data_IF_223110204757
#
_entry.id   IF_223110204757
#
_cell.length_a   1.000
_cell.length_b   1.000
_cell.length_c   1.000
_cell.angle_alpha   90.00
_cell.angle_beta   90.00
_cell.angle_gamma   90.00
#
_symmetry.space_group_name_H-M   'P 1'
#
loop_
_entity.id
_entity.type
_entity.pdbx_description
1 polymer ?
#
# COMPACT_ATOMS: atom_id res chain seq x y z
N UNK A 1 18.72 -14.70 27.88
CA UNK A 1 18.48 -13.83 27.23
C UNK A 1 18.23 -12.71 27.53
N UNK A 2 18.21 -11.92 28.16
CA UNK A 2 18.14 -11.08 28.71
C UNK A 2 17.57 -10.22 28.35
N UNK A 3 16.83 -10.50 29.07
CA UNK A 3 16.21 -9.88 29.47
C UNK A 3 16.36 -8.33 29.21
N UNK A 4 15.80 -8.51 28.61
CA UNK A 4 16.21 -7.29 28.10
C UNK A 4 15.15 -6.61 29.10
N UNK A 5 15.87 -5.05 29.57
CA UNK A 5 14.87 -3.76 30.11
C UNK A 5 13.70 -3.31 29.91
N UNK A 6 12.90 -3.23 30.64
CA UNK A 6 12.08 -2.90 30.11
C UNK A 6 11.26 -1.89 28.86
N UNK A 7 12.75 -1.48 28.35
CA UNK A 7 12.08 -1.03 27.28
C UNK A 7 12.80 -0.73 26.94
N UNK A 8 13.66 -1.84 26.68
CA UNK A 8 14.61 -2.34 25.71
C UNK A 8 13.52 -2.34 24.02
N UNK A 9 12.98 -1.42 24.03
CA UNK A 9 12.14 -0.75 22.74
C UNK A 9 11.42 -2.23 21.98
N UNK A 10 10.47 -2.68 23.00
CA UNK A 10 10.31 -3.19 22.52
C UNK A 10 10.79 -5.08 21.79
N UNK A 11 12.17 -4.88 21.56
CA UNK A 11 12.42 -5.80 20.57
C UNK A 11 12.19 -7.16 21.58
N UNK A 12 12.00 -7.23 22.92
CA UNK A 12 11.53 -8.51 23.21
C UNK A 12 10.31 -8.94 23.27
N UNK A 13 9.35 -8.22 22.25
CA UNK A 13 8.09 -8.47 22.16
C UNK A 13 8.01 -9.95 21.94
N UNK A 14 7.06 -10.95 22.16
CA UNK A 14 6.42 -11.28 21.19
C UNK A 14 5.94 -11.83 19.88
N UNK A 15 5.91 -12.46 18.96
CA UNK A 15 5.51 -11.79 17.45
C UNK A 15 4.17 -11.97 17.73
N UNK A 16 3.92 -11.07 16.69
CA UNK A 16 2.07 -11.33 16.72
C UNK A 16 1.17 -12.00 15.21
N UNK A 17 0.73 -12.72 15.48
CA UNK A 17 -0.27 -13.47 14.20
C UNK A 17 -1.43 -12.43 14.25
N UNK A 18 -1.74 -11.46 12.38
CA UNK A 18 -2.88 -11.23 12.68
C UNK A 18 -3.53 -12.10 11.33
N UNK A 19 -5.07 -13.10 11.83
CA UNK A 19 -5.50 -13.61 11.25
C UNK A 19 -6.10 -12.62 9.99
N UNK A 20 -6.37 -13.40 8.51
CA UNK A 20 -7.25 -13.02 7.52
C UNK A 20 -8.51 -11.87 8.24
N UNK A 21 -9.38 -12.85 9.09
CA UNK A 21 -10.39 -12.26 9.44
C UNK A 21 -10.11 -11.58 10.44
N UNK A 22 -9.16 -10.92 10.74
CA UNK A 22 -9.01 -9.70 12.09
C UNK A 22 -8.07 -8.58 11.09
N UNK A 23 -8.25 -8.40 9.94
CA UNK A 23 -7.61 -7.30 9.12
C UNK A 23 -8.95 -6.24 9.29
N UNK A 24 -8.74 -4.96 9.31
CA UNK A 24 -9.95 -3.53 9.48
C UNK A 24 -9.56 -3.15 8.39
N UNK A 25 -11.27 -2.78 8.40
CA UNK A 25 -11.35 -1.61 7.44
C UNK A 25 -11.09 -0.10 7.48
N UNK A 26 -10.98 -0.10 9.56
CA UNK A 26 -10.98 1.04 10.04
C UNK A 26 -9.43 1.66 9.67
N UNK A 27 -9.47 2.47 8.40
CA UNK A 27 -7.84 3.46 7.60
C UNK A 27 -8.34 3.79 6.28
N UNK A 28 -7.27 4.77 6.42
CA UNK A 28 -7.70 5.28 5.20
C UNK A 28 -8.25 5.10 3.83
N UNK A 29 -9.64 5.28 3.36
CA UNK A 29 -10.12 4.48 2.49
C UNK A 29 -9.77 5.57 0.91
N UNK A 30 -10.16 4.62 -0.21
CA UNK A 30 -9.90 5.66 -1.51
C UNK A 30 -11.21 5.21 -2.44
N UNK A 31 -11.74 5.85 -2.88
CA UNK A 31 -13.71 5.49 -4.00
C UNK A 31 -13.09 4.25 -4.53
N UNK A 32 -13.50 3.59 -4.41
CA UNK A 32 -13.34 1.72 -5.50
C UNK A 32 -12.52 1.34 -4.77
N UNK A 33 -11.54 1.87 -3.98
CA UNK A 33 -10.53 0.74 -2.97
C UNK A 33 -10.79 0.71 -2.01
N UNK A 34 -11.32 -0.90 -1.14
CA UNK A 34 -11.02 -1.06 0.25
C UNK A 34 -9.63 -1.39 0.64
N UNK A 35 -9.09 -0.84 1.39
CA UNK A 35 -7.81 -0.88 2.36
C UNK A 35 -8.34 -1.78 3.50
N UNK A 36 -7.50 -2.59 4.02
CA UNK A 36 -7.46 -3.22 5.19
C UNK A 36 -6.26 -3.35 6.19
N UNK A 37 -6.60 -3.01 7.00
CA UNK A 37 -4.79 -3.15 7.63
C UNK A 37 -4.40 -4.07 8.59
N UNK A 38 -3.55 -4.58 8.56
CA UNK A 38 -3.14 -5.83 8.89
C UNK A 38 -2.03 -5.29 10.14
N UNK A 39 -0.73 -4.52 9.73
CA UNK A 39 0.19 -4.43 10.24
C UNK A 39 0.30 -2.88 10.67
N UNK A 40 0.02 -2.50 11.59
CA UNK A 40 0.61 -1.23 12.20
C UNK A 40 0.66 -0.95 13.51
N UNK A 41 1.02 0.65 13.35
CA UNK A 41 0.83 1.00 15.39
C UNK A 41 -0.54 0.59 15.88
N UNK A 42 -1.41 0.60 15.47
CA UNK A 42 -2.89 0.32 16.23
C UNK A 42 -3.26 -1.69 16.57
N UNK A 43 -2.66 -2.39 15.22
CA UNK A 43 -2.91 -3.60 15.58
C UNK A 43 -1.46 -3.98 16.47
N UNK A 44 -0.37 -3.86 15.83
CA UNK A 44 0.17 -4.82 16.55
C UNK A 44 1.78 -3.70 17.24
N UNK A 45 1.38 -2.49 17.38
CA UNK A 45 2.75 -1.43 17.63
C UNK A 45 3.71 -1.70 17.10
N UNK A 46 3.53 -1.83 15.67
CA UNK A 46 4.94 -1.63 14.95
C UNK A 46 5.28 0.12 14.68
N UNK A 47 6.53 0.19 14.68
CA UNK A 47 6.38 1.87 14.39
C UNK A 47 6.85 2.10 12.72
N UNK A 48 7.56 1.78 12.08
CA UNK A 48 8.02 1.82 10.82
C UNK A 48 7.11 1.17 9.76
N UNK A 49 6.94 -0.31 9.90
CA UNK A 49 6.54 -0.91 8.86
C UNK A 49 4.60 -0.94 8.92
N UNK A 50 4.85 -0.67 8.07
CA UNK A 50 2.46 -1.08 7.81
C UNK A 50 2.52 -1.87 6.74
N UNK A 51 1.55 -2.64 6.87
CA UNK A 51 1.02 -3.56 5.70
C UNK A 51 0.10 -4.10 5.95
N UNK A 52 -0.64 -3.73 4.84
CA UNK A 52 -2.52 -4.43 4.99
C UNK A 52 -2.40 -4.54 3.22
N UNK A 53 -3.95 -4.81 3.01
CA UNK A 53 -4.22 -5.00 1.46
C UNK A 53 -5.13 -3.58 1.00
N UNK A 54 -4.76 -4.00 -0.51
CA UNK A 54 -5.84 -3.39 -1.10
C UNK A 54 -6.41 -4.10 -1.90
N UNK A 55 -8.47 -3.75 -2.16
CA UNK A 55 -9.19 -4.73 -3.12
C UNK A 55 -10.03 -3.85 -3.99
N UNK A 56 -9.00 -3.58 -5.31
CA UNK A 56 -9.88 -2.80 -6.64
C UNK A 56 -10.49 -3.07 -7.47
N UNK A 57 -12.02 -2.19 -7.19
CA UNK A 57 -12.80 -2.73 -7.96
C UNK A 57 -12.87 -2.76 -9.04
N UNK A 58 -13.22 -3.23 -10.21
CA UNK A 58 -13.75 -3.01 -11.22
C UNK A 58 -13.51 -1.67 -11.95
N UNK A 59 -13.13 -1.65 -13.11
CA UNK A 59 -13.28 -0.02 -13.99
C UNK A 59 -13.13 0.97 -13.07
N UNK A 60 -11.80 0.67 -12.24
CA UNK A 60 -11.62 1.82 -11.01
C UNK A 60 -10.70 2.30 -11.78
N UNK A 61 -10.08 4.10 -11.41
CA UNK A 61 -9.07 4.00 -11.36
C UNK A 61 -8.56 5.65 -10.28
N UNK A 62 -7.55 5.40 -9.43
CA UNK A 62 -7.24 6.26 -8.80
C UNK A 62 -7.31 7.94 -9.18
N UNK A 63 -6.88 8.88 -8.13
CA UNK A 63 -6.52 10.15 -8.70
C UNK A 63 -4.89 9.83 -8.68
N UNK A 64 -4.35 11.19 -10.00
CA UNK A 64 -3.43 11.24 -9.96
C UNK A 64 -2.59 12.01 -8.43
N UNK A 65 -1.61 10.89 -7.92
CA UNK A 65 -1.40 11.25 -6.89
C UNK A 65 0.31 11.05 -6.39
N UNK A 66 0.43 11.43 -4.89
CA UNK A 66 1.82 10.74 -4.18
C UNK A 66 1.92 10.32 -2.79
N UNK A 67 2.96 9.87 -2.65
CA UNK A 67 2.90 9.42 -1.40
C UNK A 67 4.05 10.10 -0.18
N UNK A 68 3.86 11.01 -0.92
CA UNK A 68 4.76 12.15 0.13
C UNK A 68 6.73 11.16 0.46
N UNK A 69 6.86 11.04 1.24
CA UNK A 69 8.49 10.67 1.72
C UNK A 69 8.44 9.35 1.72
N UNK A 70 6.80 8.45 1.55
CA UNK A 70 6.93 7.35 2.12
C UNK A 70 7.31 6.23 0.96
N UNK A 71 7.76 5.12 1.03
CA UNK A 71 8.43 3.93 0.17
C UNK A 71 6.95 2.83 0.37
N UNK A 72 6.53 2.67 -0.87
CA UNK A 72 5.27 1.17 -0.99
C UNK A 72 6.29 0.08 -2.21
N UNK A 73 6.32 -1.23 -1.09
CA UNK A 73 5.82 -2.21 -1.97
C UNK A 73 4.66 -2.98 -2.02
N UNK A 74 4.31 -3.38 -3.13
CA UNK A 74 3.59 -3.97 -3.70
C UNK A 74 3.49 -5.08 -3.96
N UNK A 75 2.69 -5.87 -3.81
CA UNK A 75 2.90 -7.32 -4.64
C UNK A 75 1.42 -7.89 -5.03
N UNK A 76 1.13 -8.60 -5.98
CA UNK A 76 0.13 -8.65 -6.65
C UNK A 76 -1.03 -9.91 -6.60
N UNK A 77 -1.84 -10.13 -5.72
CA UNK A 77 -2.01 -11.27 -5.27
C UNK A 77 -3.27 -12.16 -6.57
N UNK A 78 -4.01 -11.25 -6.88
CA UNK A 78 -4.32 -11.51 -8.19
C UNK A 78 -4.99 -10.19 -8.90
N UNK A 79 -5.39 -10.71 -9.93
CA UNK A 79 -6.50 -9.58 -11.02
C UNK A 79 -5.12 -8.77 -12.16
N UNK A 80 -5.69 -7.73 -12.40
CA UNK A 80 -4.59 -7.14 -13.68
C UNK A 80 -4.48 -5.72 -13.33
N UNK A 81 -4.19 -5.18 -12.37
CA UNK A 81 -4.31 -3.71 -11.82
C UNK A 81 -3.22 -3.23 -12.56
N UNK A 82 -2.83 -1.77 -13.03
CA UNK A 82 -2.41 -1.05 -13.50
C UNK A 82 -1.39 0.20 -12.83
N UNK A 83 -0.73 0.50 -12.97
CA UNK A 83 0.06 1.90 -12.42
C UNK A 83 0.94 2.64 -13.50
N UNK A 84 0.71 3.75 -13.60
CA UNK A 84 0.55 4.75 -14.31
C UNK A 84 1.62 5.59 -13.73
N UNK A 85 2.82 6.20 -14.30
CA UNK A 85 3.35 7.25 -14.07
C UNK A 85 4.14 7.99 -15.46
N UNK A 86 4.97 9.00 -15.10
CA UNK A 86 5.72 9.53 -16.12
C UNK A 86 7.31 9.57 -16.10
N UNK A 87 7.52 9.50 -17.16
CA UNK A 87 8.91 9.16 -17.43
C UNK A 87 9.65 9.42 -18.63
N UNK A 88 10.41 10.83 -18.41
CA UNK A 88 11.07 11.33 -19.70
C UNK A 88 9.67 12.14 -20.61
N UNK A 89 9.21 12.63 -19.84
CA UNK A 89 7.92 13.65 -20.39
C UNK A 89 6.49 12.25 -21.12
N UNK A 90 6.82 10.91 -20.74
CA UNK A 90 5.90 10.34 -21.47
C UNK A 90 5.23 9.10 -19.82
N UNK A 91 3.84 9.10 -20.33
CA UNK A 91 3.13 8.06 -19.51
C UNK A 91 4.04 6.85 -20.10
N UNK A 92 4.25 6.08 -18.68
CA UNK A 92 4.40 4.78 -18.59
C UNK A 92 3.21 3.12 -17.64
N UNK A 93 3.02 2.29 -18.43
CA UNK A 93 2.03 1.68 -17.88
C UNK A 93 2.91 0.39 -17.56
N UNK A 94 2.28 0.32 -16.05
CA UNK A 94 2.93 -1.04 -16.00
C UNK A 94 1.90 -1.98 -15.64
N UNK A 95 1.72 -2.98 -15.95
CA UNK A 95 0.42 -4.36 -16.08
C UNK A 95 1.07 -5.25 -15.47
N UNK A 96 1.16 -5.22 -14.05
CA UNK A 96 1.66 -6.87 -13.23
C UNK A 96 0.98 -7.60 -13.06
N UNK A 97 1.35 -9.13 -13.00
CA UNK A 97 0.48 -9.83 -12.82
C UNK A 97 0.82 -10.64 -11.82
N UNK A 98 -0.35 -11.66 -11.47
CA UNK A 98 -0.37 -12.20 -10.13
C UNK A 98 1.03 -12.99 -9.69
N UNK A 99 1.87 -12.34 -8.64
CA UNK A 99 2.68 -12.92 -8.07
C UNK A 99 3.92 -11.44 -8.21
N UNK A 100 3.96 -10.67 -9.55
CA UNK A 100 4.71 -10.17 -9.30
C UNK A 100 4.73 -8.82 -8.43
N UNK A 101 6.02 -7.76 -8.30
CA UNK A 101 5.75 -6.91 -7.30
C UNK A 101 6.38 -5.42 -8.10
N UNK A 102 5.82 -4.56 -7.57
CA UNK A 102 5.75 -3.10 -7.47
C UNK A 102 6.56 -2.32 -6.44
N UNK A 103 7.61 -1.38 -7.29
CA UNK A 103 8.03 -0.16 -6.18
C UNK A 103 7.12 0.80 -6.50
N UNK A 104 6.97 1.76 -5.65
CA UNK A 104 6.60 3.28 -5.67
C UNK A 104 7.55 3.60 -4.54
N UNK A 105 8.30 4.74 -5.51
CA UNK A 105 9.80 5.53 -4.65
C UNK A 105 8.50 6.67 -4.13
N UNK A 106 9.56 7.42 -3.41
CA UNK A 106 9.10 8.66 -2.52
C UNK A 106 8.94 9.64 -3.58
N UNK A 107 7.67 10.59 -3.63
CA UNK A 107 7.13 11.55 -4.15
C UNK A 107 7.13 11.28 -5.64
N UNK A 108 6.72 9.88 -6.09
CA UNK A 108 6.17 10.08 -7.32
C UNK A 108 4.98 9.60 -7.77
N UNK A 109 5.11 10.47 -8.68
CA UNK A 109 3.07 10.96 -9.00
C UNK A 109 2.76 9.59 -10.10
N UNK A 110 1.82 9.10 -9.36
CA UNK A 110 1.52 8.17 -10.24
C UNK A 110 -0.27 8.01 -9.87
N UNK A 111 -0.74 7.08 -10.61
CA UNK A 111 -2.05 6.67 -10.19
C UNK A 111 -2.29 4.97 -10.88
N UNK A 112 -3.27 4.62 -10.00
CA UNK A 112 -3.34 2.91 -10.53
C UNK A 112 -4.95 2.77 -10.65
N UNK A 113 -5.06 1.29 -11.35
CA UNK A 113 -6.35 1.69 -12.49
C UNK A 113 -6.40 0.10 -12.19
N UNK A 114 -7.79 -0.33 -12.17
CA UNK A 114 -8.15 -1.56 -12.86
C UNK A 114 -9.21 -1.24 -14.21
N UNK A 115 -8.57 -1.60 -15.39
CA UNK A 115 -9.39 -1.43 -15.98
C UNK A 115 -10.26 -2.46 -16.37
N UNK A 116 -10.20 -3.39 -15.95
CA UNK A 116 -11.01 -5.38 -16.12
C UNK A 116 -12.39 -5.03 -15.71
N UNK A 117 -12.98 -6.58 -15.74
CA UNK A 117 -13.82 -6.78 -15.21
C UNK A 117 -14.29 -7.03 -13.63
N UNK A 118 -12.66 -7.55 -13.42
CA UNK A 118 -12.94 -8.52 -12.17
C UNK A 118 -11.85 -7.51 -11.15
N UNK A 119 -12.34 -7.40 -9.65
CA UNK A 119 -11.51 -6.93 -8.71
C UNK A 119 -10.11 -7.19 -8.98
N UNK A 120 -9.07 -6.22 -8.46
CA UNK A 120 -7.66 -6.66 -8.24
C UNK A 120 -7.17 -6.55 -7.06
N UNK A 121 -6.56 -7.74 -6.59
CA UNK A 121 -6.14 -7.56 -4.64
C UNK A 121 -4.58 -7.64 -4.99
N UNK A 122 -4.20 -6.61 -4.38
CA UNK A 122 -3.12 -6.22 -3.90
C UNK A 122 -2.71 -6.12 -2.28
N UNK A 123 -1.24 -6.70 -1.82
CA UNK A 123 -0.62 -5.97 -0.43
C UNK A 123 -0.03 -4.96 -0.49
N UNK A 124 0.31 -4.53 0.14
CA UNK A 124 0.63 -3.15 0.34
C UNK A 124 1.79 -3.09 1.75
N UNK A 125 3.08 -3.07 1.40
CA UNK A 125 4.09 -2.26 2.71
C UNK A 125 4.44 -1.05 2.49
N UNK A 126 4.42 -0.36 3.48
CA UNK A 126 4.81 0.97 3.67
C UNK A 126 5.79 1.23 4.59
N UNK A 127 6.90 2.24 4.60
CA UNK A 127 7.86 3.09 5.20
C UNK A 127 6.98 3.48 6.59
N UNK A 128 5.91 4.11 6.03
CA UNK A 128 5.79 4.81 7.14
C UNK A 128 4.23 4.56 7.69
N UNK A 129 3.33 5.02 8.86
CA UNK A 129 2.33 4.84 9.39
C UNK A 129 1.34 5.32 9.00
N UNK A 130 1.03 6.43 8.62
CA UNK A 130 0.36 7.84 7.85
C UNK A 130 -0.01 7.19 6.60
N UNK A 131 -1.05 7.27 6.34
CA UNK A 131 -1.27 7.01 4.74
C UNK A 131 -1.61 8.39 4.28
N UNK A 132 -0.20 8.90 3.82
CA UNK A 132 0.21 10.10 3.08
C UNK A 132 -0.46 9.91 2.33
N UNK A 133 -1.43 10.44 0.90
CA UNK A 133 -1.80 10.83 0.02
C UNK A 133 -2.06 12.07 -0.55
N UNK A 134 -0.92 12.70 -1.21
CA UNK A 134 -1.03 13.94 -2.10
C UNK A 134 -1.41 14.30 -3.36
N UNK A 135 -2.82 14.44 -3.28
CA UNK A 135 -3.22 14.76 -4.28
C UNK A 135 -3.48 15.85 -5.66
N UNK A 136 -2.71 15.36 -6.53
CA UNK A 136 -1.94 16.62 -7.66
C UNK A 136 -3.63 16.83 -8.72
N UNK A 137 -3.37 17.92 -9.16
CA UNK A 137 -4.42 18.70 -9.69
C UNK A 137 -3.53 18.46 -11.41
N UNK A 138 -4.35 18.31 -12.05
CA UNK A 138 -4.12 17.93 -13.58
C UNK A 138 -3.19 16.56 -13.82
N UNK A 139 -2.34 16.94 -15.07
CA UNK A 139 -1.93 15.54 -15.70
C UNK A 139 -0.37 15.15 -14.61
N UNK A 140 -0.07 14.27 -14.83
CA UNK A 140 0.97 13.34 -14.10
C UNK A 140 2.20 14.41 -15.08
N UNK A 141 3.41 14.40 -14.30
CA UNK A 141 3.95 15.09 -14.74
C UNK A 141 5.75 14.45 -14.21
#
# INVERSE_FOLDING_TARGET
MQESGPNDGGWHAPLRHVPAAGLSSDTGQTPGMVRREAVSARTVGSQKVWMGETRVAPRTASSNHHHGDSETGIYVVSGNPVFVFVEDGQEVRLAPKAGDYVFVPPYTPHREENPCEEAAVVVLARSSQEAIVVNLEGPLT
#
